data_IF_032636302193
#
_entry.id   IF_032636302193
#
_cell.length_a   1.000
_cell.length_b   1.000
_cell.length_c   1.000
_cell.angle_alpha   90.00
_cell.angle_beta   90.00
_cell.angle_gamma   90.00
#
_symmetry.space_group_name_H-M   'P 1'
#
loop_
_entity.id
_entity.type
_entity.pdbx_description
1 polymer ?
#
# COMPACT_ATOMS: atom_id res chain seq x y z
N UNK A 1 1.80 -16.01 -22.53
CA UNK A 1 2.07 -14.81 -23.29
C UNK A 1 3.74 -14.95 -23.16
N UNK A 2 4.19 -13.85 -24.28
CA UNK A 2 5.80 -14.73 -24.53
C UNK A 2 6.37 -13.17 -24.05
N UNK A 3 7.38 -13.12 -23.28
CA UNK A 3 8.93 -11.91 -22.91
C UNK A 3 9.16 -11.75 -24.31
N UNK A 4 9.54 -10.09 -23.93
CA UNK A 4 9.89 -9.51 -24.95
C UNK A 4 11.33 -10.00 -25.91
N UNK A 5 11.26 -10.26 -27.38
CA UNK A 5 12.25 -11.10 -27.78
C UNK A 5 13.22 -9.92 -28.65
N UNK A 6 12.96 -8.39 -27.94
CA UNK A 6 13.79 -7.44 -28.65
C UNK A 6 13.78 -6.03 -28.07
N UNK A 7 14.25 -5.92 -26.53
CA UNK A 7 13.68 -5.12 -26.08
C UNK A 7 14.42 -3.58 -26.49
N UNK A 8 15.89 -2.95 -27.38
CA UNK A 8 15.74 -1.99 -27.76
C UNK A 8 14.56 -1.45 -28.80
N UNK A 9 14.04 -2.42 -29.49
CA UNK A 9 13.04 -2.05 -30.54
C UNK A 9 11.67 -1.81 -29.92
N UNK A 10 11.26 -2.60 -28.75
CA UNK A 10 10.32 -2.31 -27.95
C UNK A 10 10.37 -0.43 -27.28
N UNK A 11 11.76 -0.64 -26.76
CA UNK A 11 11.83 0.55 -26.23
C UNK A 11 11.31 1.91 -27.36
N UNK A 12 12.11 1.68 -28.89
CA UNK A 12 11.67 2.43 -29.38
C UNK A 12 10.23 3.26 -29.99
N UNK A 13 9.37 2.51 -29.90
CA UNK A 13 8.07 2.75 -30.22
C UNK A 13 7.64 2.68 -29.20
N UNK A 14 7.87 2.63 -27.87
CA UNK A 14 7.79 3.43 -26.18
C UNK A 14 8.05 4.67 -26.63
N UNK A 15 9.06 4.92 -26.81
CA UNK A 15 9.79 6.48 -26.31
C UNK A 15 9.10 7.36 -27.47
N UNK A 16 8.06 6.54 -28.54
CA UNK A 16 7.64 7.47 -29.74
C UNK A 16 6.20 7.59 -29.28
N UNK A 17 5.44 6.63 -28.55
CA UNK A 17 4.31 6.75 -27.88
C UNK A 17 4.44 7.75 -26.80
N UNK A 18 5.21 7.77 -25.68
CA UNK A 18 5.42 8.71 -24.82
C UNK A 18 5.49 10.22 -25.67
N UNK A 19 6.43 10.43 -26.24
CA UNK A 19 6.60 11.75 -26.64
C UNK A 19 4.84 12.21 -27.32
N UNK A 20 4.48 11.29 -27.90
CA UNK A 20 2.87 12.08 -28.67
C UNK A 20 1.72 12.32 -27.53
N UNK A 21 2.23 11.64 -26.30
CA UNK A 21 1.12 11.72 -25.31
C UNK A 21 1.64 13.22 -24.13
N UNK A 22 2.57 13.86 -24.67
CA UNK A 22 3.11 14.61 -23.96
C UNK A 22 3.80 13.84 -22.06
N UNK A 23 3.92 12.71 -22.45
CA UNK A 23 4.50 11.93 -21.23
C UNK A 23 6.53 12.36 -21.58
N UNK A 24 7.00 12.99 -21.17
CA UNK A 24 8.31 13.06 -21.28
C UNK A 24 9.10 11.89 -20.34
N UNK A 25 10.25 11.41 -20.99
CA UNK A 25 10.94 10.12 -20.76
C UNK A 25 12.15 10.63 -20.73
N UNK A 26 12.75 10.28 -19.51
CA UNK A 26 14.33 10.27 -19.48
C UNK A 26 14.46 9.00 -20.28
N UNK A 27 15.29 9.46 -21.24
CA UNK A 27 16.20 8.10 -21.83
C UNK A 27 17.38 7.41 -21.31
N UNK A 28 17.83 8.40 -20.84
CA UNK A 28 19.23 7.49 -20.23
C UNK A 28 19.05 6.70 -19.15
N UNK A 29 18.07 7.59 -18.24
CA UNK A 29 17.35 6.68 -17.13
C UNK A 29 16.72 5.25 -17.65
N UNK A 30 16.12 5.61 -18.50
CA UNK A 30 15.55 4.28 -18.70
C UNK A 30 16.10 3.22 -19.29
N UNK A 31 16.95 3.89 -20.30
CA UNK A 31 17.89 2.50 -20.89
C UNK A 31 18.66 2.12 -19.67
N UNK A 32 18.91 2.94 -18.83
CA UNK A 32 19.61 2.58 -17.46
C UNK A 32 18.93 1.30 -16.76
N UNK A 33 18.12 1.73 -16.55
CA UNK A 33 17.05 0.81 -15.90
C UNK A 33 16.76 -0.87 -16.19
N UNK A 34 16.47 -0.48 -18.11
CA UNK A 34 16.52 -1.66 -18.61
C UNK A 34 17.33 -2.37 -18.75
N UNK A 35 18.79 -1.85 -18.26
CA UNK A 35 20.08 -2.52 -18.75
C UNK A 35 20.45 -3.38 -17.53
N UNK A 36 19.93 -2.45 -16.45
CA UNK A 36 20.01 -3.13 -15.26
C UNK A 36 19.18 -4.72 -14.96
N UNK A 37 18.24 -4.47 -15.47
CA UNK A 37 16.69 -5.42 -15.99
C UNK A 37 17.62 -6.52 -16.52
N UNK A 38 17.80 -6.23 -17.78
CA UNK A 38 18.43 -7.37 -18.39
C UNK A 38 19.65 -8.22 -18.62
N UNK A 39 20.52 -7.61 -17.35
CA UNK A 39 21.71 -8.44 -16.78
C UNK A 39 21.03 -9.33 -15.60
N UNK A 40 19.86 -10.22 -15.77
CA UNK A 40 19.42 -10.40 -14.86
C UNK A 40 19.40 -12.21 -14.89
N UNK A 41 19.84 -12.65 -15.87
CA UNK A 41 19.53 -13.97 -16.35
C UNK A 41 20.80 -14.75 -15.71
N UNK A 42 21.43 -14.78 -14.49
CA UNK A 42 21.74 -15.94 -13.73
C UNK A 42 22.57 -15.96 -12.40
N UNK A 43 22.19 -14.58 -11.60
CA UNK A 43 22.27 -14.10 -10.12
C UNK A 43 21.56 -14.31 -8.94
N UNK A 44 22.08 -14.06 -7.68
CA UNK A 44 21.04 -13.78 -6.59
C UNK A 44 19.74 -13.19 -6.90
N UNK A 45 18.83 -13.00 -6.75
CA UNK A 45 17.74 -12.04 -6.99
C UNK A 45 17.95 -10.80 -5.75
N UNK A 46 18.65 -11.34 -4.63
CA UNK A 46 18.42 -10.19 -3.86
C UNK A 46 19.41 -9.44 -3.87
N UNK A 47 19.13 -7.79 -3.21
CA UNK A 47 21.05 -6.80 -3.74
C UNK A 47 20.59 -6.09 -2.37
N UNK A 48 22.07 -6.32 -2.15
CA UNK A 48 22.24 -5.87 -0.76
C UNK A 48 23.32 -4.79 -0.82
N UNK A 49 22.69 -3.44 -0.13
CA UNK A 49 23.63 -2.05 0.05
C UNK A 49 24.54 -1.90 1.22
N UNK A 50 25.43 -2.62 0.81
CA UNK A 50 26.74 -2.74 2.47
C UNK A 50 26.91 -1.71 2.90
N UNK A 51 26.22 -0.29 2.43
CA UNK A 51 26.73 0.85 2.89
C UNK A 51 25.51 1.16 3.91
N UNK A 52 24.29 0.99 3.13
CA UNK A 52 23.51 1.25 4.44
C UNK A 52 22.72 0.45 5.04
N UNK A 53 22.80 -1.21 4.95
CA UNK A 53 22.45 -1.77 5.46
C UNK A 53 20.76 -2.50 4.64
N UNK A 54 20.40 -1.70 3.87
CA UNK A 54 19.36 -2.00 3.03
C UNK A 54 19.58 -3.03 2.24
N UNK A 55 18.22 -4.13 1.85
CA UNK A 55 18.87 -5.12 0.97
C UNK A 55 17.00 -5.70 0.77
N UNK A 56 16.81 -5.73 -0.58
CA UNK A 56 15.75 -6.70 -1.14
C UNK A 56 15.53 -7.04 -2.92
N UNK A 57 15.00 -7.51 -3.05
CA UNK A 57 14.39 -7.90 -4.77
C UNK A 57 15.14 -7.19 -5.67
N UNK A 58 16.63 -7.40 -6.42
CA UNK A 58 16.88 -6.90 -7.49
C UNK A 58 15.87 -5.72 -8.18
N UNK A 59 14.53 -5.94 -8.65
CA UNK A 59 14.34 -4.90 -9.34
C UNK A 59 13.04 -3.47 -8.09
N UNK A 60 12.85 -4.39 -7.01
CA UNK A 60 12.54 -3.37 -6.30
C UNK A 60 14.12 -2.41 -5.63
N UNK A 61 15.24 -2.84 -6.00
CA UNK A 61 16.52 -2.05 -5.22
C UNK A 61 16.65 -0.62 -6.51
N UNK A 62 15.82 -1.20 -7.55
CA UNK A 62 16.36 -0.08 -8.93
C UNK A 62 15.38 1.23 -8.42
N UNK A 63 13.86 0.64 -7.90
CA UNK A 63 12.84 1.49 -7.69
C UNK A 63 13.01 2.54 -6.77
N UNK A 64 14.06 1.94 -5.90
CA UNK A 64 14.27 3.26 -4.16
C UNK A 64 15.33 3.73 -4.39
N UNK A 65 15.34 4.74 -4.00
CA UNK A 65 16.11 5.91 -3.49
C UNK A 65 16.33 5.98 -1.91
N UNK A 66 17.54 6.00 -1.80
CA UNK A 66 17.82 6.37 -0.49
C UNK A 66 17.98 7.62 0.34
N UNK A 67 17.49 8.49 -0.17
CA UNK A 67 16.96 9.90 -0.43
C UNK A 67 16.56 9.97 1.32
N UNK A 68 15.44 9.16 1.46
CA UNK A 68 14.26 9.53 2.81
C UNK A 68 14.66 8.37 3.61
N UNK A 69 15.03 7.43 3.53
CA UNK A 69 15.90 5.95 3.90
C UNK A 69 15.62 6.42 5.29
N UNK A 70 16.21 7.41 6.04
CA UNK A 70 16.05 7.73 7.44
C UNK A 70 15.02 8.24 8.11
N UNK A 71 13.75 9.03 7.06
CA UNK A 71 12.93 9.65 7.61
C UNK A 71 12.23 7.81 7.48
N UNK A 72 11.82 7.15 6.23
CA UNK A 72 11.56 5.69 6.29
C UNK A 72 11.59 5.06 8.24
N UNK A 73 13.25 5.25 8.11
CA UNK A 73 13.76 4.32 9.47
C UNK A 73 12.61 4.75 10.64
N UNK A 74 12.91 6.30 10.67
CA UNK A 74 11.65 6.69 11.96
C UNK A 74 10.58 7.05 12.27
N UNK A 75 10.12 6.18 11.19
CA UNK A 75 8.46 5.99 10.83
C UNK A 75 8.55 4.77 11.35
N UNK A 76 9.48 3.80 11.20
CA UNK A 76 9.92 2.43 11.05
C UNK A 76 9.58 2.43 12.81
N UNK A 77 10.22 2.88 13.48
CA UNK A 77 10.36 2.76 14.62
C UNK A 77 9.08 3.17 15.58
N UNK A 78 8.06 3.72 15.18
CA UNK A 78 6.46 3.74 15.14
C UNK A 78 5.67 2.44 14.97
N UNK A 79 6.31 1.76 13.73
CA UNK A 79 5.48 1.20 13.16
C UNK A 79 5.71 -0.77 13.55
N UNK A 80 6.85 -0.62 13.62
CA UNK A 80 7.41 -2.07 13.95
C UNK A 80 7.48 -2.83 15.06
N UNK A 81 7.18 -4.19 14.91
CA UNK A 81 7.44 -5.00 15.98
C UNK A 81 8.74 -5.69 16.37
N UNK A 82 8.71 -5.19 17.96
CA UNK A 82 10.19 -5.78 18.71
C UNK A 82 10.69 -7.60 18.83
N UNK A 83 11.65 -7.73 18.39
CA UNK A 83 12.39 -8.99 18.67
C UNK A 83 11.98 -9.11 20.15
N UNK A 84 11.44 -10.38 20.13
CA UNK A 84 11.57 -11.27 21.70
C UNK A 84 12.18 -12.47 21.57
N UNK A 85 13.99 -12.11 22.01
CA UNK A 85 14.68 -13.65 21.90
C UNK A 85 14.05 -15.35 22.21
N UNK A 86 14.46 -15.91 21.15
CA UNK A 86 13.33 -17.47 21.57
C UNK A 86 12.58 -17.35 21.37
N UNK A 87 11.73 -16.18 21.45
CA UNK A 87 9.96 -16.21 20.84
C UNK A 87 9.09 -15.61 19.55
N UNK A 88 9.84 -14.04 19.40
CA UNK A 88 9.32 -13.99 18.33
C UNK A 88 10.71 -13.22 17.31
N UNK A 89 10.56 -13.68 16.44
CA UNK A 89 11.40 -12.65 15.49
C UNK A 89 10.77 -11.69 14.14
N UNK A 90 11.16 -10.88 14.16
CA UNK A 90 10.73 -9.80 13.06
C UNK A 90 12.02 -9.32 12.14
N UNK A 91 11.30 -8.84 10.78
CA UNK A 91 12.10 -7.94 9.97
C UNK A 91 10.96 -7.36 9.56
N UNK A 92 11.37 -5.89 9.42
CA UNK A 92 10.30 -5.06 8.82
C UNK A 92 10.74 -4.15 7.54
N UNK A 93 9.97 -4.51 6.46
CA UNK A 93 10.57 -3.71 5.05
C UNK A 93 9.00 -2.77 4.28
N UNK A 94 9.81 -1.90 3.97
CA UNK A 94 8.82 -0.89 3.06
C UNK A 94 8.30 -1.82 1.75
N UNK A 95 6.83 -1.35 1.71
CA UNK A 95 6.21 -1.89 0.75
C UNK A 95 5.66 -0.89 0.04
N UNK A 96 4.91 -1.41 -1.25
CA UNK A 96 3.79 -0.90 -1.71
C UNK A 96 4.56 0.63 -1.94
N UNK A 97 4.28 2.01 -2.11
CA UNK A 97 4.19 3.33 -2.51
C UNK A 97 5.86 3.48 -2.03
N UNK A 98 5.83 3.05 -0.82
CA UNK A 98 6.97 3.69 -0.17
C UNK A 98 8.42 2.41 -0.88
N UNK A 99 8.29 1.82 -1.01
CA UNK A 99 9.30 0.82 -1.72
C UNK A 99 9.68 1.09 -3.08
N UNK A 100 9.05 2.20 -4.03
CA UNK A 100 8.89 2.33 -5.37
C UNK A 100 9.20 4.05 -5.39
N UNK A 101 10.12 4.87 -4.00
CA UNK A 101 10.33 5.28 -4.25
C UNK A 101 11.08 6.80 -5.62
N UNK A 102 11.19 6.07 -6.01
CA UNK A 102 11.81 6.61 -7.90
C UNK A 102 10.89 6.67 -8.30
N UNK A 103 10.08 6.41 -8.22
CA UNK A 103 9.14 6.19 -9.08
C UNK A 103 7.35 7.11 -8.67
N UNK A 104 7.44 6.57 -7.49
CA UNK A 104 6.04 7.50 -6.80
C UNK A 104 6.93 8.80 -5.55
N UNK A 105 7.52 9.74 -6.58
CA UNK A 105 8.62 10.70 -6.05
C UNK A 105 7.92 11.57 -4.81
N UNK A 106 6.32 11.31 -4.40
CA UNK A 106 5.68 12.02 -3.69
C UNK A 106 4.76 10.76 -3.47
N UNK A 107 4.88 9.67 -2.21
CA UNK A 107 4.13 8.89 -1.44
C UNK A 107 3.15 9.48 -0.62
N UNK A 108 2.13 9.04 -1.14
CA UNK A 108 1.12 9.37 -0.11
C UNK A 108 0.73 8.86 0.96
N UNK A 109 1.06 7.40 1.30
CA UNK A 109 1.17 7.12 2.12
C UNK A 109 2.70 5.86 2.41
N UNK A 110 2.97 5.83 3.61
CA UNK A 110 3.72 4.88 4.30
C UNK A 110 3.59 3.74 4.56
N UNK A 111 3.54 2.56 3.66
CA UNK A 111 3.30 0.99 3.54
C UNK A 111 4.64 0.15 3.89
N UNK A 112 4.59 -0.08 4.99
CA UNK A 112 5.57 -1.02 5.88
C UNK A 112 4.39 -2.60 5.56
N UNK A 113 5.40 -3.60 5.12
CA UNK A 113 5.38 -5.12 5.34
C UNK A 113 6.43 -5.41 6.66
N UNK A 114 5.60 -6.06 7.37
CA UNK A 114 6.93 -7.08 8.56
C UNK A 114 6.34 -8.34 8.53
N UNK A 115 7.81 -9.10 8.40
CA UNK A 115 7.69 -10.56 8.79
C UNK A 115 7.58 -10.72 10.16
N UNK A 116 6.74 -11.86 11.00
CA UNK A 116 7.02 -11.95 12.44
C UNK A 116 6.60 -13.36 12.42
N UNK A 117 7.58 -13.82 12.94
CA UNK A 117 7.75 -15.52 12.93
C UNK A 117 8.22 -15.45 14.57
N UNK A 118 6.75 -16.58 14.94
CA UNK A 118 6.94 -17.09 16.38
C UNK A 118 7.36 -18.41 17.13
N UNK A 119 8.07 -18.15 17.48
CA UNK A 119 8.62 -19.78 18.02
C UNK A 119 7.35 -19.85 19.19
N UNK A 120 6.84 -21.33 18.95
CA UNK A 120 5.96 -21.69 20.01
C UNK A 120 5.79 -23.23 20.50
N UNK A 121 5.61 -24.03 20.88
CA UNK A 121 5.29 -25.94 21.47
C UNK A 121 3.85 -25.46 20.08
N UNK A 122 3.15 -24.95 19.71
CA UNK A 122 1.73 -25.30 19.46
C UNK A 122 1.66 -23.90 18.92
N UNK A 123 0.70 -24.65 17.53
CA UNK A 123 0.31 -23.14 16.55
C UNK A 123 -0.88 -22.63 17.66
N UNK A 124 -1.05 -23.11 19.04
CA UNK A 124 -2.31 -22.03 19.77
C UNK A 124 -1.39 -21.21 20.13
N UNK A 125 -0.32 -21.84 20.63
CA UNK A 125 0.39 -20.82 21.61
C UNK A 125 1.27 -19.62 20.75
N UNK A 126 1.31 -20.18 19.52
CA UNK A 126 1.83 -18.75 18.43
C UNK A 126 0.74 -17.81 18.20
N UNK A 127 -0.71 -18.12 18.08
CA UNK A 127 -1.64 -17.23 17.83
C UNK A 127 -1.84 -16.24 19.26
N UNK A 128 -2.30 -17.03 20.56
CA UNK A 128 -1.69 -16.08 21.77
C UNK A 128 -0.72 -15.04 21.42
N UNK A 129 0.43 -15.48 21.07
CA UNK A 129 1.51 -14.80 21.53
C UNK A 129 1.41 -13.48 20.59
N UNK A 130 0.74 -13.92 19.14
CA UNK A 130 0.30 -12.61 18.27
C UNK A 130 -0.43 -11.69 19.04
N UNK A 131 -1.44 -11.99 19.32
CA UNK A 131 -2.85 -11.88 20.48
C UNK A 131 -1.93 -10.63 21.31
N UNK A 132 -1.34 -11.19 22.42
CA UNK A 132 -0.21 -10.84 22.88
C UNK A 132 0.60 -9.19 22.53
N UNK A 133 1.17 -9.66 21.39
CA UNK A 133 2.15 -8.53 20.97
C UNK A 133 1.32 -7.29 20.28
N UNK A 134 0.45 -8.18 19.65
CA UNK A 134 -0.47 -7.14 18.78
C UNK A 134 -1.29 -5.79 19.55
N UNK A 135 -1.92 -6.81 20.93
CA UNK A 135 -2.25 -5.62 22.12
C UNK A 135 -1.51 -5.05 22.63
N UNK A 136 0.05 -5.19 22.62
CA UNK A 136 1.21 -4.63 23.86
C UNK A 136 1.27 -3.12 22.58
N UNK A 137 1.32 -3.38 21.21
CA UNK A 137 1.69 -2.79 20.27
C UNK A 137 0.66 -1.39 19.93
N UNK A 138 -1.07 -1.84 19.98
CA UNK A 138 -1.43 -0.84 20.26
C UNK A 138 -1.96 0.02 21.17
N UNK A 139 -1.49 -0.61 22.52
CA UNK A 139 -1.69 -0.14 23.90
C UNK A 139 -0.28 1.27 23.93
N UNK A 140 0.73 0.51 23.27
CA UNK A 140 1.96 1.14 23.66
C UNK A 140 1.99 2.34 22.37
N UNK A 141 1.31 2.59 21.36
CA UNK A 141 1.86 3.29 20.21
C UNK A 141 -0.14 3.89 19.63
N UNK A 142 -0.87 4.11 20.94
CA UNK A 142 -2.23 4.43 20.60
C UNK A 142 -2.38 5.74 19.76
N UNK A 143 -1.73 6.39 20.53
CA UNK A 143 -1.52 8.20 20.03
C UNK A 143 0.14 8.46 21.14
N UNK A 144 0.74 9.42 19.87
CA UNK A 144 1.80 10.04 20.42
C UNK A 144 1.36 11.67 20.28
N UNK A 145 2.79 12.44 19.96
CA UNK A 145 2.99 14.12 19.98
C UNK A 145 2.36 13.83 18.24
N UNK A 146 2.87 12.96 17.72
CA UNK A 146 2.90 13.25 16.08
C UNK A 146 2.29 11.94 15.14
N UNK A 147 1.48 11.33 16.09
CA UNK A 147 0.80 10.06 15.65
C UNK A 147 -0.37 9.73 16.51
N UNK A 148 -1.42 8.77 15.42
CA UNK A 148 -2.47 8.35 16.25
C UNK A 148 -3.15 7.13 15.46
N UNK A 149 -3.11 5.66 15.87
CA UNK A 149 -3.15 4.46 15.58
C UNK A 149 -5.30 4.88 15.22
N UNK A 150 -5.26 4.20 14.19
CA UNK A 150 -6.50 4.89 13.38
C UNK A 150 -7.30 3.11 13.21
N UNK A 151 -6.64 2.05 12.87
CA UNK A 151 -7.50 0.88 12.20
C UNK A 151 -6.43 -0.22 12.95
N UNK A 152 -7.06 -1.31 13.66
CA UNK A 152 -6.40 -2.84 13.60
C UNK A 152 -7.09 -4.08 12.57
N UNK A 153 -6.75 -4.48 12.24
CA UNK A 153 -7.40 -5.77 11.32
C UNK A 153 -7.00 -6.85 12.05
N UNK A 154 -7.68 -7.99 12.95
CA UNK A 154 -7.43 -9.00 13.11
C UNK A 154 -8.50 -9.92 13.75
N UNK A 155 -8.20 -11.20 13.41
CA UNK A 155 -9.36 -12.48 13.60
C UNK A 155 -10.31 -11.80 12.52
N UNK A 156 -11.42 -12.92 12.84
CA UNK A 156 -12.39 -12.84 11.28
C UNK A 156 -13.70 -13.42 12.25
N UNK A 157 -14.82 -12.44 12.11
CA UNK A 157 -16.10 -12.80 12.24
C UNK A 157 -16.54 -14.06 12.65
N UNK A 158 -16.96 -14.30 13.88
CA UNK A 158 -17.27 -15.69 13.98
C UNK A 158 -18.74 -16.13 13.62
N UNK A 159 -19.40 -15.00 13.43
CA UNK A 159 -20.85 -14.90 12.84
C UNK A 159 -21.41 -13.62 12.32
N UNK A 160 -22.04 -13.36 11.35
CA UNK A 160 -22.22 -12.51 10.61
C UNK A 160 -23.23 -11.43 11.66
N UNK A 161 -22.57 -10.34 12.27
CA UNK A 161 -22.17 -9.41 12.63
C UNK A 161 -22.67 -8.28 12.52
N UNK A 162 -23.45 -6.95 12.69
CA UNK A 162 -23.79 -5.54 12.65
C UNK A 162 -23.41 -4.95 13.23
N UNK A 163 -22.20 -4.31 13.47
CA UNK A 163 -21.06 -3.50 13.95
C UNK A 163 -21.43 -1.95 13.60
N UNK A 164 -21.74 -0.74 13.91
CA UNK A 164 -22.14 0.61 13.56
C UNK A 164 -22.97 0.41 12.12
N UNK A 165 -23.77 -0.07 12.71
CA UNK A 165 -25.14 -0.05 11.54
C UNK A 165 -24.80 -0.90 10.12
N UNK A 166 -23.67 -1.45 10.08
CA UNK A 166 -23.11 -1.93 8.83
C UNK A 166 -23.20 -3.87 8.95
N UNK A 167 -23.53 -4.73 8.15
CA UNK A 167 -23.65 -5.96 8.47
C UNK A 167 -21.99 -6.52 7.94
N UNK A 168 -21.51 -7.57 8.58
CA UNK A 168 -19.99 -7.92 8.72
C UNK A 168 -20.46 -9.28 8.81
N UNK A 169 -20.18 -9.99 7.21
CA UNK A 169 -20.30 -11.38 7.44
C UNK A 169 -18.87 -12.31 7.96
N UNK A 170 -19.77 -13.46 8.39
CA UNK A 170 -18.96 -14.19 8.74
C UNK A 170 -17.71 -14.61 8.17
N UNK A 171 -16.81 -14.59 8.62
CA UNK A 171 -15.12 -15.49 8.18
C UNK A 171 -14.61 -14.00 7.55
N UNK A 172 -15.41 -12.64 7.36
CA UNK A 172 -14.40 -11.89 7.14
C UNK A 172 -13.72 -11.13 8.50
N UNK A 173 -12.67 -10.43 7.52
CA UNK A 173 -12.05 -9.65 8.67
C UNK A 173 -12.39 -8.71 9.49
N UNK A 174 -11.76 -8.81 10.78
CA UNK A 174 -12.84 -7.96 11.63
C UNK A 174 -11.46 -6.72 11.55
N UNK A 175 -12.49 -5.48 11.77
CA UNK A 175 -11.48 -4.07 11.93
C UNK A 175 -12.11 -3.09 13.53
N UNK A 176 -10.47 -3.21 14.23
CA UNK A 176 -10.63 -2.77 15.63
C UNK A 176 -10.35 -1.19 15.84
N UNK A 177 -11.50 -0.71 16.93
CA UNK A 177 -10.76 0.72 16.71
C UNK A 177 -9.17 0.65 18.35
N UNK A 178 -8.50 1.28 18.11
CA UNK A 178 -7.82 1.51 19.25
C UNK A 178 -8.43 1.03 21.02
N UNK A 179 -9.34 1.55 20.78
CA UNK A 179 -10.12 1.14 22.23
C UNK A 179 -10.70 0.18 22.60
N UNK A 180 -11.54 -0.81 21.40
CA UNK A 180 -11.80 -2.02 21.50
C UNK A 180 -10.45 -3.01 21.77
N UNK A 181 -9.63 -3.17 20.98
CA UNK A 181 -8.35 -3.16 21.59
C UNK A 181 -7.76 -3.19 22.80
N UNK A 182 -7.52 -2.12 23.45
CA UNK A 182 -7.40 -2.47 24.84
C UNK A 182 -8.43 -2.33 26.19
N UNK A 183 -9.91 -2.38 25.20
CA UNK A 183 -10.95 -3.13 26.08
C UNK A 183 -10.90 -4.55 26.01
N UNK A 184 -10.21 -5.36 24.53
CA UNK A 184 -10.22 -6.88 24.65
C UNK A 184 -11.47 -7.28 24.57
N UNK A 185 -12.44 -6.45 23.98
CA UNK A 185 -13.74 -6.54 23.18
C UNK A 185 -14.17 -5.95 22.67
N UNK A 186 -15.42 -6.00 21.57
CA UNK A 186 -16.74 -5.29 21.40
C UNK A 186 -17.96 -5.65 21.40
N UNK A 187 -19.11 -5.37 21.25
CA UNK A 187 -20.49 -5.35 21.43
C UNK A 187 -20.66 -5.47 19.76
N UNK A 188 -21.53 -6.29 19.30
CA UNK A 188 -21.98 -6.25 17.76
C UNK A 188 -23.85 -7.05 18.38
N UNK A 189 -24.27 -6.82 17.17
CA UNK A 189 -26.14 -7.51 17.00
C UNK A 189 -25.93 -8.67 15.94
N UNK A 190 -26.47 -9.72 16.40
CA UNK A 190 -26.65 -10.56 15.03
C UNK A 190 -28.02 -9.71 14.32
N UNK A 191 -27.89 -9.89 12.92
CA UNK A 191 -29.08 -9.56 11.92
C UNK A 191 -30.26 -9.65 12.17
N UNK A 192 -30.91 -10.49 13.38
CA UNK A 192 -31.91 -10.52 13.84
C UNK A 192 -31.77 -9.91 15.34
N UNK A 193 -31.16 -8.77 16.05
CA UNK A 193 -30.82 -8.43 16.77
C UNK A 193 -30.74 -8.26 18.18
N UNK A 194 -29.92 -9.50 18.21
CA UNK A 194 -29.55 -10.33 19.61
C UNK A 194 -28.01 -10.03 19.83
N UNK A 195 -27.67 -9.54 20.88
CA UNK A 195 -26.07 -9.27 21.48
C UNK A 195 -25.39 -9.80 21.24
N UNK A 196 -24.05 -9.70 20.29
CA UNK A 196 -22.92 -10.88 20.29
C UNK A 196 -21.94 -10.07 21.13
N UNK A 197 -20.72 -10.93 21.79
CA UNK A 197 -19.57 -10.12 22.04
C UNK A 197 -18.72 -10.59 21.50
N UNK A 198 -17.67 -9.91 20.89
CA UNK A 198 -16.53 -10.31 19.57
C UNK A 198 -15.52 -10.14 20.82
N UNK A 199 -14.70 -11.71 21.10
CA UNK A 199 -13.63 -10.98 22.05
C UNK A 199 -12.31 -11.08 21.20
N UNK A 200 -11.49 -9.79 22.09
CA UNK A 200 -9.73 -10.29 20.93
C UNK A 200 -9.24 -11.57 21.07
N UNK A 201 -8.87 -12.04 22.39
CA UNK A 201 -8.63 -13.33 22.80
C UNK A 201 -9.29 -14.54 22.34
N UNK A 202 -10.62 -14.34 21.88
CA UNK A 202 -11.48 -15.71 20.99
C UNK A 202 -11.21 -15.59 19.74
N UNK A 203 -11.19 -14.67 18.97
CA UNK A 203 -10.88 -14.19 17.42
C UNK A 203 -9.11 -14.70 17.25
N UNK A 204 -8.52 -14.55 17.88
CA UNK A 204 -7.44 -14.73 17.97
C UNK A 204 -6.83 -16.66 17.37
N UNK A 205 -7.62 -17.09 17.76
CA UNK A 205 -7.31 -18.71 17.17
C UNK A 205 -7.42 -18.89 15.37
N UNK A 206 -7.75 -17.80 15.00
CA UNK A 206 -7.66 -17.43 13.12
C UNK A 206 -7.33 -16.37 13.29
N UNK A 207 -6.35 -15.69 13.48
CA UNK A 207 -5.84 -14.32 13.56
C UNK A 207 -6.48 -13.88 11.78
N UNK A 208 -5.70 -14.56 11.02
CA UNK A 208 -6.49 -14.23 9.76
C UNK A 208 -5.64 -13.50 9.02
N UNK A 209 -6.06 -12.14 8.11
CA UNK A 209 -5.23 -11.07 7.82
C UNK A 209 -5.05 -10.11 8.85
N UNK A 210 -3.79 -9.55 9.35
CA UNK A 210 -3.21 -8.74 10.32
C UNK A 210 -2.31 -7.24 9.44
N UNK A 211 -3.06 -6.75 10.30
CA UNK A 211 -2.38 -4.93 9.88
C UNK A 211 -3.05 -4.30 10.89
N UNK A 212 -1.91 -3.01 11.05
CA UNK A 212 -2.24 -2.10 12.00
C UNK A 212 -2.02 -0.55 11.20
N UNK A 213 -2.73 0.42 11.21
CA UNK A 213 -3.04 1.57 10.57
C UNK A 213 -2.60 2.97 11.13
N UNK A 214 -1.69 3.96 11.07
CA UNK A 214 -1.60 5.14 11.34
C UNK A 214 -1.36 6.13 10.83
N UNK A 215 -2.40 7.39 11.46
CA UNK A 215 -1.83 8.50 10.82
C UNK A 215 -0.66 8.92 11.43
N UNK A 216 -0.13 9.49 10.72
CA UNK A 216 1.35 10.78 11.10
C UNK A 216 1.41 12.25 11.00
N UNK A 217 1.55 12.88 11.42
CA UNK A 217 1.86 14.34 11.35
C UNK A 217 3.42 13.80 10.89
N UNK A 218 3.88 14.48 9.15
CA UNK A 218 5.09 14.74 9.27
C UNK A 218 5.69 16.16 8.84
N UNK A 219 6.18 16.33 9.61
CA UNK A 219 6.69 17.73 10.00
C UNK A 219 7.93 18.11 8.75
N UNK A 220 8.74 16.88 8.16
CA UNK A 220 9.35 17.24 7.14
C UNK A 220 8.79 17.69 5.73
N UNK A 221 7.66 16.65 5.59
CA UNK A 221 7.01 17.48 4.61
C UNK A 221 5.29 18.46 4.78
N UNK A 222 5.51 18.70 5.88
CA UNK A 222 4.30 19.47 6.93
C UNK A 222 3.43 18.81 6.25
N UNK A 223 3.14 17.78 6.01
CA UNK A 223 1.65 17.23 5.59
C UNK A 223 1.34 16.32 7.05
N UNK A 224 0.28 15.26 6.41
CA UNK A 224 -0.23 14.26 7.17
C UNK A 224 0.14 12.65 6.21
N UNK A 225 0.24 11.85 6.85
CA UNK A 225 0.58 10.62 5.96
C UNK A 225 -0.02 9.61 6.98
N UNK A 226 -0.30 8.48 6.30
CA UNK A 226 -0.97 7.13 6.82
C UNK A 226 -0.20 6.57 6.61
N UNK A 227 0.75 5.53 8.08
CA UNK A 227 1.31 4.53 8.11
C UNK A 227 0.82 3.63 8.24
N UNK A 228 1.24 2.83 7.30
CA UNK A 228 -0.01 0.97 7.40
C UNK A 228 1.42 0.06 7.66
N UNK A 229 1.04 -1.15 8.56
CA UNK A 229 2.22 -2.01 8.61
C UNK A 229 1.39 -3.21 8.47
N UNK A 230 1.45 -4.18 7.65
CA UNK A 230 0.83 -5.45 7.42
C UNK A 230 1.90 -6.52 7.68
N UNK A 231 1.31 -7.43 8.44
CA UNK A 231 1.94 -8.53 9.49
C UNK A 231 1.46 -9.59 8.06
N UNK A 232 3.38 -10.38 8.14
CA UNK A 232 3.24 -11.58 7.37
C UNK A 232 3.97 -12.27 8.70
N UNK A 233 2.69 -12.93 9.08
CA UNK A 233 3.06 -13.89 10.48
C UNK A 233 2.96 -15.16 10.05
N UNK A 234 3.85 -15.97 10.81
CA UNK A 234 4.12 -17.01 10.50
C UNK A 234 4.46 -17.94 12.14
N UNK A 235 3.98 -19.41 12.02
CA UNK A 235 4.37 -19.72 13.36
C UNK A 235 5.53 -21.11 13.16
N UNK A 236 6.51 -20.88 13.93
CA UNK A 236 7.86 -22.22 14.06
C UNK A 236 7.79 -22.99 14.72
N UNK A 237 7.48 -24.64 14.86
CA UNK A 237 6.98 -25.26 15.57
C UNK A 237 8.40 -25.62 16.38
N UNK A 238 8.86 -26.93 17.27
CA UNK A 238 9.89 -27.14 17.53
C UNK A 238 11.17 -28.23 16.83
N UNK A 239 9.97 -28.73 15.62
CA UNK A 239 11.07 -29.22 14.80
C UNK A 239 11.50 -28.36 13.72
N UNK A 240 11.29 -27.03 13.48
CA UNK A 240 11.61 -26.52 12.46
C UNK A 240 10.63 -26.01 11.79
N UNK A 241 9.42 -26.65 11.73
CA UNK A 241 8.52 -26.63 10.61
C UNK A 241 7.85 -25.32 10.57
N UNK A 242 8.12 -24.29 9.15
CA UNK A 242 7.51 -23.07 9.79
C UNK A 242 6.11 -22.88 8.83
N UNK A 243 4.60 -22.35 9.42
CA UNK A 243 3.23 -22.80 8.95
C UNK A 243 2.85 -21.26 9.18
N UNK A 244 2.27 -20.29 7.76
CA UNK A 244 1.93 -19.02 8.19
C UNK A 244 0.48 -19.04 8.85
N UNK A 245 0.32 -17.64 9.73
CA UNK A 245 -1.07 -18.10 10.59
C UNK A 245 -2.08 -17.40 9.79
N UNK A 246 -2.35 -17.31 8.69
CA UNK A 246 -3.37 -16.93 7.63
C UNK A 246 -3.34 -17.78 6.53
N UNK A 247 -2.46 -18.77 6.67
CA UNK A 247 -2.65 -19.84 5.12
C UNK A 247 -2.07 -19.64 3.91
N UNK A 248 -1.31 -17.94 4.09
CA UNK A 248 -0.37 -17.73 2.67
C UNK A 248 1.14 -17.28 3.05
N UNK A 249 1.93 -17.40 2.67
CA UNK A 249 3.37 -16.57 2.82
C UNK A 249 3.54 -15.85 1.39
N UNK A 250 3.50 -14.38 2.08
CA UNK A 250 3.74 -13.53 0.86
C UNK A 250 5.40 -13.27 0.54
N UNK A 251 5.65 -13.17 -1.02
CA UNK A 251 6.14 -13.65 -1.72
C UNK A 251 6.87 -11.85 -1.35
N UNK A 252 8.42 -12.12 -1.38
CA UNK A 252 9.29 -10.77 -0.89
C UNK A 252 9.39 -9.94 -2.15
N UNK A 253 8.96 -10.08 -3.53
CA UNK A 253 8.98 -9.11 -4.75
C UNK A 253 8.74 -7.82 -4.65
N UNK A 254 8.57 -7.06 -3.57
CA UNK A 254 8.50 -5.79 -3.90
C UNK A 254 8.82 -4.56 -2.46
N UNK A 255 9.21 -5.98 -1.58
CA UNK A 255 9.74 -5.65 -0.08
C UNK A 255 11.18 -4.89 -0.43
N UNK A 256 11.63 -3.91 0.33
CA UNK A 256 12.62 -3.09 0.72
C UNK A 256 12.61 -2.80 2.48
N UNK A 257 13.84 -4.01 2.69
CA UNK A 257 14.30 -4.41 4.59
C UNK A 257 15.19 -3.24 4.81
N UNK A 258 14.61 -2.82 5.61
CA UNK A 258 15.37 -1.54 6.03
C UNK A 258 16.82 -1.48 7.36
N UNK A 259 16.96 -3.05 7.66
CA UNK A 259 18.12 -3.41 8.37
C UNK A 259 18.72 -4.59 7.76
N UNK A 260 19.89 -4.41 8.31
CA UNK A 260 20.68 -5.76 7.66
C UNK A 260 20.87 -6.88 8.88
N UNK A 261 20.12 -6.34 9.96
CA UNK A 261 19.81 -7.74 10.77
C UNK A 261 18.82 -8.48 10.69
N UNK A 262 18.01 -7.73 9.85
CA UNK A 262 16.71 -8.97 9.19
C UNK A 262 16.94 -9.94 8.24
N UNK A 263 18.47 -9.79 7.90
CA UNK A 263 18.96 -11.16 6.60
C UNK A 263 18.50 -12.48 7.14
N UNK A 264 18.52 -12.73 8.69
CA UNK A 264 18.77 -14.04 9.00
C UNK A 264 17.02 -14.73 8.90
N UNK A 265 16.35 -13.77 9.64
CA UNK A 265 15.00 -13.85 9.18
C UNK A 265 14.12 -13.97 8.00
N UNK A 266 14.71 -13.20 7.18
CA UNK A 266 14.68 -13.19 5.54
C UNK A 266 14.42 -14.49 5.21
N UNK A 267 16.17 -14.43 5.17
CA UNK A 267 16.51 -15.83 4.50
C UNK A 267 15.51 -17.13 4.91
N UNK A 268 15.85 -17.07 6.39
CA UNK A 268 15.08 -18.40 6.83
C UNK A 268 13.82 -18.85 5.91
N UNK A 269 13.04 -17.65 5.71
CA UNK A 269 11.14 -17.43 5.54
C UNK A 269 11.52 -17.61 3.69
N UNK A 270 12.37 -17.02 3.14
CA UNK A 270 12.13 -16.94 1.85
C UNK A 270 12.46 -18.24 1.23
N UNK A 271 13.00 -19.34 2.16
CA UNK A 271 12.96 -20.42 1.47
C UNK A 271 11.81 -21.82 1.52
N UNK A 272 11.00 -20.93 1.79
CA UNK A 272 9.57 -21.63 2.10
C UNK A 272 8.53 -20.75 1.04
N UNK A 273 9.32 -19.88 0.59
CA UNK A 273 8.21 -18.99 -0.54
C UNK A 273 7.78 -20.61 -1.86
N UNK A 274 6.91 -20.54 -2.60
CA UNK A 274 6.69 -21.44 -3.40
C UNK A 274 7.65 -21.04 -4.60
N UNK A 275 8.09 -22.59 -5.55
CA UNK A 275 8.80 -22.10 -6.58
C UNK A 275 7.65 -21.40 -7.35
N UNK A 276 6.56 -21.69 -7.25
CA UNK A 276 5.29 -20.67 -8.57
C UNK A 276 5.10 -19.64 -7.81
N UNK A 277 5.76 -19.21 -6.20
CA UNK A 277 5.56 -18.20 -6.00
C UNK A 277 5.24 -16.55 -7.00
N UNK A 278 6.12 -16.25 -7.56
CA UNK A 278 6.16 -15.06 -9.20
C UNK A 278 4.55 -15.38 -9.81
N UNK A 279 4.52 -16.65 -10.13
CA UNK A 279 3.48 -16.71 -11.23
C UNK A 279 1.98 -16.25 -10.58
N UNK A 280 1.52 -17.40 -9.08
CA UNK A 280 0.76 -16.82 -8.11
C UNK A 280 0.69 -15.27 -8.09
N UNK A 281 1.48 -14.91 -7.54
CA UNK A 281 1.86 -13.05 -7.34
C UNK A 281 1.22 -12.40 -8.38
N UNK A 282 1.64 -12.86 -9.82
CA UNK A 282 1.31 -12.55 -11.04
C UNK A 282 -0.54 -12.07 -11.00
N UNK A 283 -0.54 -13.59 -11.05
CA UNK A 283 -1.81 -14.03 -11.07
C UNK A 283 -3.08 -13.13 -10.02
N UNK A 284 -2.77 -12.97 -8.31
CA UNK A 284 -3.06 -11.96 -7.63
C UNK A 284 -3.37 -10.54 -8.25
N UNK A 285 -1.98 -9.73 -8.68
CA UNK A 285 -2.02 -8.86 -9.46
C UNK A 285 -3.35 -8.50 -10.69
N UNK A 286 -3.21 -9.78 -11.30
CA UNK A 286 -4.16 -9.97 -12.46
C UNK A 286 -5.65 -9.52 -11.83
N UNK A 287 -6.00 -10.69 -10.38
CA UNK A 287 -7.20 -10.40 -9.91
C UNK A 287 -7.66 -8.77 -10.02
N UNK A 288 -6.85 -8.24 -9.19
CA UNK A 288 -6.68 -6.56 -8.82
C UNK A 288 -6.91 -5.22 -9.95
N UNK A 289 -6.14 -6.07 -10.86
CA UNK A 289 -6.68 -5.11 -12.33
C UNK A 289 -7.66 -5.40 -12.79
N UNK A 290 -7.60 -6.72 -12.64
CA UNK A 290 -9.59 -6.79 -12.92
C UNK A 290 -10.28 -5.93 -12.36
N UNK A 291 -10.29 -6.11 -11.22
CA UNK A 291 -11.41 -5.31 -10.18
C UNK A 291 -11.28 -4.03 -10.45
N UNK A 292 -9.92 -3.46 -10.60
CA UNK A 292 -9.90 -1.89 -10.74
C UNK A 292 -10.33 -1.53 -12.39
N UNK A 293 -10.91 -2.36 -13.26
CA UNK A 293 -11.65 -1.89 -14.15
C UNK A 293 -12.77 -2.71 -14.76
N UNK A 294 -13.21 -3.15 -13.64
CA UNK A 294 -14.57 -3.42 -13.96
C UNK A 294 -15.32 -3.44 -13.01
N UNK A 295 -15.04 -3.53 -11.37
CA UNK A 295 -15.77 -3.32 -10.46
C UNK A 295 -15.94 -2.04 -9.61
N UNK A 296 -14.64 -1.79 -9.40
CA UNK A 296 -14.21 -0.51 -8.69
C UNK A 296 -13.32 -0.11 -9.35
N UNK A 297 -13.48 1.11 -11.09
CA UNK A 297 -13.09 1.74 -11.11
C UNK A 297 -12.02 2.59 -11.06
N UNK A 298 -10.98 2.02 -11.36
CA UNK A 298 -9.74 2.66 -10.63
C UNK A 298 -8.38 2.93 -11.32
N UNK A 299 -8.10 3.65 -12.82
CA UNK A 299 -6.89 3.10 -13.75
C UNK A 299 -5.60 3.89 -12.90
N UNK A 300 -5.42 4.28 -12.12
CA UNK A 300 -4.34 4.71 -11.27
C UNK A 300 -3.81 3.26 -10.94
N UNK A 301 -4.79 2.88 -9.75
CA UNK A 301 -4.68 1.66 -9.14
C UNK A 301 -4.33 0.36 -10.37
N UNK A 302 -4.62 0.57 -11.37
CA UNK A 302 -4.39 -0.45 -12.17
C UNK A 302 -3.45 -0.63 -12.84
N UNK A 303 -2.95 0.88 -13.12
CA UNK A 303 -1.62 1.13 -13.15
C UNK A 303 -0.34 0.89 -12.72
N UNK A 304 -1.00 0.80 -11.64
CA UNK A 304 0.53 0.81 -10.67
C UNK A 304 0.33 -0.82 -10.19
N UNK A 305 -0.39 -1.83 -10.65
CA UNK A 305 -0.74 -3.37 -10.71
C UNK A 305 0.21 -3.64 -12.13
N UNK A 306 -0.36 -3.12 -12.99
CA UNK A 306 0.65 -3.17 -14.10
C UNK A 306 1.97 -3.38 -14.04
N UNK A 307 2.36 -2.02 -13.68
CA UNK A 307 3.63 -2.16 -13.68
C UNK A 307 4.44 -2.91 -12.75
N UNK A 308 3.36 -3.62 -11.83
CA UNK A 308 4.18 -4.23 -11.16
C UNK A 308 4.30 -6.09 -11.93
N UNK A 309 3.29 -5.48 -12.74
CA UNK A 309 2.89 -7.22 -13.31
C UNK A 309 4.20 -7.40 -14.63
N UNK A 310 4.02 -5.98 -15.15
CA UNK A 310 5.46 -6.02 -16.51
C UNK A 310 6.71 -6.04 -16.08
N UNK A 311 7.46 -5.67 -15.10
CA UNK A 311 8.25 -5.29 -14.80
C UNK A 311 8.87 -6.91 -14.29
N UNK A 312 8.13 -7.65 -13.36
CA UNK A 312 8.16 -8.90 -13.21
C UNK A 312 8.14 -9.69 -14.21
N UNK A 313 7.10 -9.93 -14.96
CA UNK A 313 7.10 -10.82 -16.48
C UNK A 313 8.22 -10.56 -17.32
N UNK A 314 8.50 -9.61 -17.40
CA UNK A 314 9.73 -8.50 -18.31
C UNK A 314 9.05 -8.03 -20.06
N UNK A 315 7.79 -7.69 -19.50
CA UNK A 315 7.61 -6.57 -20.36
C UNK A 315 8.12 -5.08 -20.13
N UNK A 316 9.17 -5.31 -20.25
CA UNK A 316 9.73 -3.73 -19.60
C UNK A 316 9.80 -2.81 -20.14
N UNK A 317 8.86 -2.56 -21.36
CA UNK A 317 8.36 -1.43 -22.47
C UNK A 317 7.61 -1.16 -21.36
N UNK A 318 6.47 -1.69 -21.68
CA UNK A 318 5.10 -1.47 -21.29
C UNK A 318 5.16 -0.42 -19.93
N UNK A 319 6.18 -1.65 -18.98
CA UNK A 319 6.63 -1.39 -17.53
C UNK A 319 7.76 0.51 -17.48
N UNK A 320 7.98 0.85 -18.15
CA UNK A 320 8.91 1.85 -17.99
C UNK A 320 8.09 3.39 -18.93
N UNK A 321 7.06 2.64 -19.44
CA UNK A 321 5.79 3.59 -19.59
C UNK A 321 5.02 4.03 -18.60
N UNK A 322 4.67 2.74 -17.25
CA UNK A 322 3.78 3.20 -16.75
C UNK A 322 4.55 3.79 -15.42
N UNK A 323 6.20 3.61 -15.46
CA UNK A 323 6.83 4.31 -14.39
C UNK A 323 6.68 5.46 -14.87
N UNK A 324 6.90 6.18 -15.73
CA UNK A 324 7.25 8.13 -16.40
C UNK A 324 5.87 8.37 -16.05
N UNK A 325 4.74 7.29 -16.49
CA UNK A 325 3.55 8.04 -16.15
C UNK A 325 3.18 8.59 -14.76
N UNK A 326 3.85 8.03 -13.43
CA UNK A 326 4.26 7.91 -12.32
C UNK A 326 4.99 9.72 -11.92
N UNK A 327 6.08 9.12 -12.89
CA UNK A 327 7.17 10.35 -12.45
C UNK A 327 6.60 11.83 -13.05
N UNK A 328 5.58 12.06 -14.05
CA UNK A 328 4.93 13.02 -14.75
C UNK A 328 4.78 14.11 -13.00
N UNK A 329 4.66 14.82 -13.07
CA UNK A 329 4.12 16.23 -12.33
C UNK A 329 2.56 15.64 -12.54
N UNK A 330 1.83 15.53 -12.95
CA UNK A 330 0.35 15.37 -13.14
C UNK A 330 -0.13 14.23 -12.54
N UNK A 331 1.21 13.17 -12.41
CA UNK A 331 0.60 11.92 -11.45
C UNK A 331 0.47 12.66 -10.08
N UNK A 332 0.95 13.93 -9.56
CA UNK A 332 0.64 14.07 -8.08
C UNK A 332 -0.91 14.14 -7.91
N UNK A 333 -1.71 13.98 -9.27
CA UNK A 333 -2.83 13.64 -8.88
C UNK A 333 -3.92 12.40 -8.52
N UNK A 334 -3.06 11.60 -8.36
CA UNK A 334 -2.84 10.49 -7.48
C UNK A 334 -3.02 10.98 -5.51
N UNK A 335 -1.84 11.55 -5.62
CA UNK A 335 -2.34 12.34 -4.25
C UNK A 335 -3.61 12.24 -3.73
N UNK A 336 -4.14 12.84 -4.28
CA UNK A 336 -5.35 13.50 -4.44
C UNK A 336 -6.25 12.78 -3.68
N UNK A 337 -6.19 11.50 -3.89
CA UNK A 337 -6.65 10.24 -3.29
C UNK A 337 -6.17 9.78 -2.04
N UNK A 338 -4.77 10.08 -1.84
CA UNK A 338 -4.10 9.72 -0.41
C UNK A 338 -5.00 10.72 -0.08
N UNK A 339 -4.76 12.21 -0.12
CA UNK A 339 -5.67 13.54 0.65
C UNK A 339 -6.95 13.20 1.11
N UNK A 340 -7.90 12.44 -0.25
CA UNK A 340 -8.79 12.40 -0.12
C UNK A 340 -9.39 10.64 1.25
N UNK A 341 -8.68 10.09 1.39
CA UNK A 341 -8.50 9.04 2.32
C UNK A 341 -8.55 9.47 3.64
N UNK A 342 -6.97 10.80 4.04
CA UNK A 342 -7.27 11.68 4.78
C UNK A 342 -8.37 12.03 5.57
N UNK A 343 -8.68 12.75 4.76
CA UNK A 343 -9.69 13.70 4.92
C UNK A 343 -10.83 12.65 5.37
N UNK A 344 -11.71 11.75 4.82
CA UNK A 344 -12.66 10.83 4.80
C UNK A 344 -12.05 10.21 6.53
N UNK A 345 -10.82 9.48 6.96
CA UNK A 345 -10.13 9.07 8.15
C UNK A 345 -10.78 10.57 9.39
N UNK A 346 -10.40 11.93 8.78
CA UNK A 346 -10.48 12.84 10.02
C UNK A 346 -11.95 13.02 10.15
N UNK A 347 -12.91 12.53 8.95
CA UNK A 347 -14.30 12.64 9.43
C UNK A 347 -15.31 12.07 10.43
N UNK A 348 -13.88 11.34 11.07
CA UNK A 348 -14.56 10.17 12.31
C UNK A 348 -14.87 11.12 13.42
N UNK A 349 -15.48 10.63 14.44
CA UNK A 349 -16.35 11.51 15.47
C UNK A 349 -14.78 11.29 16.52
N UNK A 350 -14.18 10.44 16.80
CA UNK A 350 -13.13 10.72 17.09
C UNK A 350 -11.43 10.79 16.87
N UNK A 351 -11.49 10.94 15.74
CA UNK A 351 -10.17 11.59 15.04
C UNK A 351 -9.60 12.85 15.46
N UNK A 352 -8.31 13.10 15.72
CA UNK A 352 -7.61 13.80 16.22
C UNK A 352 -7.46 15.10 15.55
N UNK A 353 -7.57 14.89 14.25
CA UNK A 353 -6.58 15.20 13.15
C UNK A 353 -8.07 17.02 13.17
N UNK A 354 -6.86 17.99 13.14
CA UNK A 354 -8.25 19.48 13.25
C UNK A 354 -8.76 19.67 11.52
N UNK A 355 -9.65 20.36 11.50
CA UNK A 355 -9.99 20.60 10.38
C UNK A 355 -8.67 21.91 9.40
N UNK A 356 -8.09 22.18 10.37
CA UNK A 356 -6.99 23.36 10.01
C UNK A 356 -6.02 23.08 9.48
N UNK A 357 -5.45 21.00 10.05
CA UNK A 357 -4.20 20.68 9.20
C UNK A 357 -5.34 19.93 7.84
N UNK A 358 -6.55 19.53 8.19
CA UNK A 358 -7.01 18.85 6.63
C UNK A 358 -6.68 20.52 5.54
N UNK A 359 -6.92 21.78 5.91
CA UNK A 359 -7.73 22.92 5.18
C UNK A 359 -5.50 22.71 4.36
N UNK A 360 -4.43 22.84 5.37
CA UNK A 360 -3.59 23.36 5.22
C UNK A 360 -3.02 21.87 4.15
N UNK A 361 -3.35 20.97 4.34
CA UNK A 361 -2.85 19.65 3.44
C UNK A 361 -3.34 19.75 2.37
N UNK A 362 -4.99 20.39 2.31
CA UNK A 362 -5.43 21.01 0.41
C UNK A 362 -4.72 21.92 0.09
N UNK A 363 -4.19 22.95 0.58
CA UNK A 363 -3.60 23.98 0.39
C UNK A 363 -2.36 23.92 -0.17
N UNK A 364 -1.54 22.87 0.43
CA UNK A 364 -0.01 22.11 -0.20
C UNK A 364 -0.19 21.31 -1.50
N UNK A 365 -1.27 20.34 -1.71
CA UNK A 365 -1.52 19.66 -2.71
C UNK A 365 -1.88 20.70 -4.02
N UNK A 366 -3.00 21.60 -3.61
CA UNK A 366 -3.15 22.67 -4.94
C UNK A 366 -1.56 23.08 -5.26
N UNK A 367 -0.79 24.00 -4.13
CA UNK A 367 0.47 24.87 -4.57
C UNK A 367 1.59 23.34 -5.77
N UNK A 368 1.18 22.24 -4.76
CA UNK A 368 1.85 21.16 -5.66
C UNK A 368 1.54 20.85 -7.05
N UNK A 369 0.19 20.79 -7.17
CA UNK A 369 -0.19 20.85 -8.76
C UNK A 369 -0.42 22.04 -9.31
N UNK A 370 0.03 23.20 -8.94
CA UNK A 370 0.43 24.38 -9.67
C UNK A 370 1.62 24.74 -10.17
N UNK A 371 2.64 23.97 -9.21
CA UNK A 371 4.34 23.88 -9.02
C UNK A 371 4.16 22.85 -10.48
N UNK A 372 3.61 21.51 -10.69
CA UNK A 372 3.67 19.99 -11.40
C UNK A 372 2.86 20.67 -12.74
N UNK A 373 1.36 21.18 -13.04
CA UNK A 373 0.94 21.01 -13.96
C UNK A 373 0.85 22.29 -14.79
N UNK A 374 0.98 22.44 -16.39
CA UNK A 374 0.61 23.20 -16.64
C UNK A 374 -1.03 23.86 -18.02
N UNK A 375 -1.31 24.76 -18.28
CA UNK A 375 -2.08 24.72 -19.23
C UNK A 375 -3.72 24.78 -18.80
N UNK A 376 -4.66 24.13 -19.68
CA UNK A 376 -5.47 24.04 -19.45
C UNK A 376 -6.51 22.51 -18.22
N UNK A 377 -5.66 21.39 -17.94
CA UNK A 377 -5.19 20.35 -17.16
C UNK A 377 -4.87 21.21 -15.89
N UNK A 378 -4.10 21.93 -15.45
CA UNK A 378 -4.00 22.52 -14.29
C UNK A 378 -4.50 23.63 -13.73
N UNK A 379 -5.71 24.31 -14.40
CA UNK A 379 -6.85 25.43 -14.23
C UNK A 379 -8.04 24.57 -14.11
N UNK A 380 -8.19 23.29 -14.54
CA UNK A 380 -9.26 23.02 -14.29
C UNK A 380 -9.13 21.78 -12.90
N UNK A 381 -8.37 21.50 -12.50
CA UNK A 381 -7.81 20.69 -10.82
C UNK A 381 -7.34 21.70 -10.14
N UNK A 382 -6.87 22.54 -10.60
CA UNK A 382 -6.89 23.81 -9.04
C UNK A 382 -8.31 24.43 -8.81
N UNK A 383 -8.93 24.49 -10.02
CA UNK A 383 -10.61 24.79 -9.26
C UNK A 383 -11.00 23.91 -8.84
N UNK A 384 -10.77 22.46 -9.36
CA UNK A 384 -11.71 21.44 -8.07
C UNK A 384 -11.06 20.86 -7.29
N UNK A 385 -9.77 21.61 -6.45
CA UNK A 385 -9.53 21.25 -5.60
C UNK A 385 -9.91 22.92 -4.65
N UNK A 386 -9.92 24.03 -4.81
CA UNK A 386 -9.96 25.15 -4.58
C UNK A 386 -11.73 25.15 -4.28
N UNK A 387 -12.35 24.35 -4.53
CA UNK A 387 -13.88 24.25 -4.17
C UNK A 387 -13.81 23.04 -3.33
N UNK A 388 -13.18 21.91 -3.22
CA UNK A 388 -12.98 20.86 -2.28
C UNK A 388 -12.41 22.05 -1.05
N UNK A 389 -11.47 22.66 -0.97
CA UNK A 389 -10.97 23.18 -0.02
C UNK A 389 -11.93 23.96 0.80
N UNK A 390 -13.29 24.71 -0.15
CA UNK A 390 -13.60 25.60 -0.28
C UNK A 390 -15.15 24.88 0.86
N UNK A 391 -15.32 23.58 0.60
CA UNK A 391 -16.80 22.62 1.31
C UNK A 391 -16.21 22.55 2.02
N UNK A 392 -14.27 22.44 2.65
CA UNK A 392 -13.87 21.43 3.80
C UNK A 392 -13.50 22.65 5.28
N UNK A 393 -13.39 23.81 4.61
CA UNK A 393 -13.81 24.89 5.26
C UNK A 393 -15.31 25.23 5.58
N UNK A 394 -16.38 24.66 5.43
CA UNK A 394 -17.46 24.57 6.28
C UNK A 394 -18.30 23.55 6.39
N UNK A 395 -17.09 22.59 6.65
CA UNK A 395 -17.55 21.02 7.06
C UNK A 395 -17.02 21.16 8.54
N UNK A 396 -17.96 20.99 9.46
CA UNK A 396 -17.96 20.23 10.99
C UNK A 396 -17.13 19.41 11.23
N UNK A 397 -16.13 19.55 11.59
CA UNK A 397 -15.36 18.41 12.74
C UNK A 397 -16.12 17.29 13.05
N UNK A 398 -15.77 15.88 12.81
CA UNK A 398 -16.08 15.22 13.40
C UNK A 398 -17.53 14.80 13.01
N UNK A 399 -17.68 15.01 11.97
CA UNK A 399 -19.19 14.42 10.92
C UNK A 399 -18.96 13.88 9.65
N UNK A 400 -19.71 12.80 9.04
CA UNK A 400 -19.35 12.50 7.67
C UNK A 400 -19.30 13.98 6.73
N UNK A 401 -18.73 13.76 5.36
CA UNK A 401 -18.67 14.36 4.47
C UNK A 401 -20.19 15.06 4.04
N UNK A 402 -20.51 16.35 3.91
CA UNK A 402 -21.75 16.75 3.59
C UNK A 402 -21.50 16.23 1.66
N UNK A 403 -22.94 16.58 1.34
CA UNK A 403 -23.12 15.83 -0.36
C UNK A 403 -21.73 17.21 -0.87
N UNK A 404 -21.63 18.16 -0.23
CA UNK A 404 -21.57 19.21 -1.53
C UNK A 404 -19.60 18.32 -1.82
N UNK A 405 -19.13 18.25 -0.13
CA UNK A 405 -17.73 17.87 -0.04
C UNK A 405 -17.61 16.46 -0.87
N UNK A 406 -18.83 15.24 -0.85
CA UNK A 406 -18.60 14.11 -1.15
C UNK A 406 -18.47 14.41 -3.51
N UNK A 407 -19.54 15.72 -3.54
CA UNK A 407 -19.36 15.66 -4.63
C UNK A 407 -18.38 16.03 -5.58
N UNK A 408 -17.58 17.24 -4.53
CA UNK A 408 -16.63 17.61 -5.28
C UNK A 408 -15.54 16.68 -5.18
N UNK A 409 -15.22 16.31 -4.26
CA UNK A 409 -14.44 14.81 -4.40
C UNK A 409 -14.53 13.92 -5.52
N UNK A 410 -15.99 13.29 -6.12
CA UNK A 410 -15.93 12.44 -7.03
C UNK A 410 -15.59 13.03 -8.48
N UNK A 411 -15.61 14.36 -8.43
CA UNK A 411 -15.16 14.96 -9.57
C UNK A 411 -13.70 15.14 -9.55
N UNK A 412 -13.10 15.13 -8.37
CA UNK A 412 -11.43 15.39 -8.55
C UNK A 412 -11.39 13.66 -9.39
N UNK A 413 -11.49 12.73 -8.15
CA UNK A 413 -11.24 11.30 -8.42
C UNK A 413 -11.59 11.14 -10.09
N UNK A 414 -12.89 11.69 -10.97
CA UNK A 414 -13.43 11.64 -12.29
C UNK A 414 -11.89 12.02 -12.92
N UNK A 415 -11.76 13.27 -12.72
CA UNK A 415 -10.27 13.52 -13.97
C UNK A 415 -9.34 13.07 -13.89
N UNK A 416 -8.79 12.77 -12.43
CA UNK A 416 -7.61 12.07 -12.42
C UNK A 416 -7.63 10.63 -13.13
N UNK A 417 -8.90 10.00 -12.72
CA UNK A 417 -9.38 8.86 -13.58
C UNK A 417 -9.22 9.06 -15.22
N UNK A 418 -9.76 9.74 -15.51
CA UNK A 418 -9.56 10.19 -16.98
C UNK A 418 -8.38 9.98 -17.91
N UNK A 419 -7.44 10.82 -16.75
CA UNK A 419 -6.51 10.89 -17.39
C UNK A 419 -5.31 9.84 -17.22
N UNK A 420 -5.43 8.62 -15.95
CA UNK A 420 -4.95 8.26 -16.67
C UNK A 420 -5.30 6.64 -17.61
N UNK A 421 -6.59 6.75 -17.76
CA UNK A 421 -7.59 6.22 -19.05
C UNK A 421 -6.55 6.32 -20.15
N UNK A 422 -6.42 7.44 -20.54
CA UNK A 422 -6.29 8.29 -21.94
C UNK A 422 -5.14 7.91 -22.18
N UNK A 423 -4.38 8.07 -20.67
CA UNK A 423 -2.54 7.33 -20.69
C UNK A 423 -2.31 6.38 -21.28
N UNK A 424 -2.91 5.52 -20.39
CA UNK A 424 -3.14 3.83 -20.64
C UNK A 424 -3.55 3.33 -22.04
N UNK A 425 -4.40 3.92 -22.42
CA UNK A 425 -5.23 3.16 -23.86
C UNK A 425 -4.45 3.63 -24.96
N UNK A 426 -4.11 4.50 -24.95
CA UNK A 426 -3.27 5.28 -25.98
C UNK A 426 -1.59 4.74 -26.26
N UNK A 427 -1.33 3.33 -25.44
CA UNK A 427 -0.16 2.68 -25.71
C UNK A 427 -1.05 1.26 -25.84
N UNK A 428 -0.98 0.52 -27.19
CA UNK A 428 -1.48 -0.27 -28.01
C UNK A 428 -1.51 -1.62 -27.00
N UNK A 429 -0.12 -1.94 -26.80
CA UNK A 429 0.25 -3.28 -25.68
C UNK A 429 -0.58 -3.09 -24.00
N UNK A 430 -0.60 -1.89 -23.34
CA UNK A 430 -0.88 -1.58 -22.55
C UNK A 430 -2.92 -1.60 -22.26
N UNK A 431 -3.21 -1.34 -23.49
CA UNK A 431 -5.00 -1.07 -23.96
C UNK A 431 -4.96 -2.55 -24.28
N UNK A 432 -4.58 -3.37 -25.23
CA UNK A 432 -4.71 -4.79 -25.58
C UNK A 432 -4.61 -5.90 -23.87
N UNK A 433 -3.64 -5.54 -23.31
CA UNK A 433 -3.38 -6.27 -21.77
C UNK A 433 -5.37 -6.18 -21.30
N UNK A 434 -5.16 -4.37 -20.99
CA UNK A 434 -6.78 -3.99 -20.51
C UNK A 434 -7.93 -4.78 -20.67
N UNK A 435 -8.09 -4.74 -22.04
CA UNK A 435 -9.06 -5.24 -22.83
C UNK A 435 -9.35 -7.00 -22.59
N UNK A 436 -8.14 -7.78 -22.37
CA UNK A 436 -8.43 -8.83 -21.92
C UNK A 436 -9.27 -9.36 -21.14
N UNK A 437 -8.95 -8.08 -20.28
CA UNK A 437 -9.90 -8.61 -18.71
C UNK A 437 -11.51 -8.45 -18.97
N UNK A 438 -11.79 -7.57 -20.16
CA UNK A 438 -13.25 -6.80 -20.76
C UNK A 438 -13.94 -7.92 -21.10
N UNK A 439 -13.42 -9.41 -22.19
CA UNK A 439 -13.97 -9.85 -22.85
C UNK A 439 -14.52 -10.74 -22.21
N UNK A 440 -14.66 -10.89 -20.56
CA UNK A 440 -15.42 -11.39 -20.26
C UNK A 440 -17.13 -11.05 -19.28
N UNK A 441 -17.77 -9.84 -20.09
CA UNK A 441 -19.09 -9.12 -19.84
C UNK A 441 -19.78 -9.73 -20.76
#
# INVERSE_FOLDING_TARGET
MGKSKNPPKDLKRILESARRLGVELDKEEALQWLSALAANDGQENVVHDSRTGVFGHKVSMLDFSLDELEHFRKIGQLVEFADQPGRVETALALSGSAAQSKIQTFPGDCDYFERINILAPTRAEACRTLAEIMHAKVVDSMKGTTFQLIEVKFGSYPADTVKNGQLNRKGTPISWTASEVVAGQFDGFTPDGQIIVVVWNVVADEPGWCKLDWVIADPVHGSLANASNMLDVTWEAPDGSITPLDGYLDPYFQEIYLEASSVPIFSKLAQHVSANALDEYVSQLEGEVNKYLTKHVNYGKAAKRMYNIFRLTGRYGEASFIRELFDEPASMLYQVWSLIRTIEDCCNPTSPITSDQMLTQTDQLILSVISALEGEQETEIVRLLLRMRETLSRQKTNQELNAEAEAARAEVINVVNNFFYEKLTAVPEIKLYMDGFQVGK
#
